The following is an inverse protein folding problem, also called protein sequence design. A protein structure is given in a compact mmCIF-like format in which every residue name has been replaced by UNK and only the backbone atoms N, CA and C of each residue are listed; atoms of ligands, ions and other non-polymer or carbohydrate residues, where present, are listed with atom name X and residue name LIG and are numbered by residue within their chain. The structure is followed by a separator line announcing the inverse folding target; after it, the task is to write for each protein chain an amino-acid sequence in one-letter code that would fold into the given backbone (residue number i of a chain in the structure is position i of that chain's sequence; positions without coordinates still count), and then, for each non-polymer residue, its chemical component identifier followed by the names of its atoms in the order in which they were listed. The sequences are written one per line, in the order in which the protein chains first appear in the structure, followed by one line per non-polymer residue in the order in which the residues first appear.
data_IF_581619969866
#
_entry.id   IF_581619969866
#
_cell.length_a   1.000
_cell.length_b   1.000
_cell.length_c   1.000
_cell.angle_alpha   90.00
_cell.angle_beta   90.00
_cell.angle_gamma   90.00
#
_symmetry.space_group_name_H-M   'P 1'
#
loop_
_entity.id
_entity.type
_entity.pdbx_description
1 polymer ?
#
# COMPACT_ATOMS: atom_id res chain seq x y z
N UNK A 1 -12.01 19.47 -81.13
CA UNK A 1 -12.42 17.57 -80.75
C UNK A 1 -13.12 17.75 -79.19
N UNK A 2 -14.08 17.05 -78.75
CA UNK A 2 -15.15 17.00 -77.55
C UNK A 2 -14.63 15.79 -77.08
N UNK A 3 -14.48 15.75 -75.29
CA UNK A 3 -14.01 15.05 -74.86
C UNK A 3 -15.18 13.82 -75.02
N UNK A 4 -14.40 12.39 -74.56
CA UNK A 4 -15.61 11.39 -74.50
C UNK A 4 -16.02 11.57 -72.99
N UNK A 5 -16.86 10.91 -73.04
CA UNK A 5 -18.15 10.73 -71.30
C UNK A 5 -17.54 9.87 -70.11
N UNK A 6 -17.91 10.31 -69.24
CA UNK A 6 -17.39 9.50 -68.10
C UNK A 6 -17.86 8.09 -67.45
N UNK A 7 -16.81 7.36 -66.93
CA UNK A 7 -17.83 6.28 -66.37
C UNK A 7 -18.53 5.66 -65.54
N UNK A 8 -19.69 4.72 -65.44
CA UNK A 8 -20.83 4.81 -64.54
C UNK A 8 -20.20 4.31 -63.28
N UNK A 9 -21.04 4.66 -62.49
CA UNK A 9 -21.00 4.75 -60.60
C UNK A 9 -21.56 3.65 -60.39
N UNK A 10 -20.66 3.29 -59.67
CA UNK A 10 -21.54 1.46 -58.98
C UNK A 10 -22.09 2.17 -57.67
N UNK A 11 -23.68 1.64 -58.17
CA UNK A 11 -24.93 1.43 -57.33
C UNK A 11 -24.60 0.34 -56.05
N UNK A 12 -25.23 1.14 -55.12
CA UNK A 12 -25.34 0.37 -53.81
C UNK A 12 -26.21 -0.61 -53.91
N UNK A 13 -26.40 -2.05 -53.29
CA UNK A 13 -27.45 -2.93 -52.96
C UNK A 13 -28.38 -2.65 -51.63
N UNK A 14 -29.52 -2.73 -52.44
CA UNK A 14 -30.95 -2.64 -50.86
C UNK A 14 -31.00 -3.90 -49.96
N UNK A 15 -31.80 -3.80 -49.46
CA UNK A 15 -31.68 -4.88 -48.00
C UNK A 15 -32.73 -6.08 -48.62
N UNK A 16 -32.28 -7.42 -48.27
CA UNK A 16 -33.33 -8.46 -47.73
C UNK A 16 -33.73 -9.42 -48.74
N UNK A 17 -33.34 -10.34 -48.06
CA UNK A 17 -34.19 -12.00 -49.14
C UNK A 17 -33.34 -13.11 -48.64
N UNK A 18 -34.04 -13.59 -47.39
CA UNK A 18 -33.95 -14.90 -46.21
C UNK A 18 -33.79 -16.33 -47.14
N UNK A 19 -32.61 -17.05 -47.18
CA UNK A 19 -32.71 -18.34 -47.36
C UNK A 19 -32.17 -18.66 -45.75
N UNK A 20 -32.48 -19.96 -45.32
CA UNK A 20 -32.35 -20.76 -44.22
C UNK A 20 -31.19 -21.51 -44.87
N UNK A 21 -30.57 -22.09 -43.53
CA UNK A 21 -30.03 -23.31 -43.35
C UNK A 21 -28.40 -23.45 -43.35
N UNK A 22 -27.97 -23.81 -42.25
CA UNK A 22 -26.62 -24.10 -42.10
C UNK A 22 -25.71 -23.59 -41.04
N UNK A 23 -25.38 -24.20 -39.96
CA UNK A 23 -24.54 -23.53 -38.58
C UNK A 23 -23.02 -22.86 -39.17
N UNK A 24 -22.64 -22.31 -38.03
CA UNK A 24 -21.27 -21.84 -38.01
C UNK A 24 -21.09 -20.29 -36.99
N UNK A 25 -21.29 -20.83 -35.72
CA UNK A 25 -20.83 -19.92 -35.34
C UNK A 25 -19.84 -19.07 -35.26
N UNK A 26 -19.98 -18.20 -35.75
CA UNK A 26 -19.16 -16.93 -36.59
C UNK A 26 -18.54 -16.40 -34.64
N UNK A 27 -17.56 -16.94 -34.52
CA UNK A 27 -16.43 -16.35 -33.66
C UNK A 27 -15.91 -15.25 -33.97
N UNK A 28 -16.58 -14.08 -33.99
CA UNK A 28 -16.08 -12.98 -34.01
C UNK A 28 -14.45 -13.34 -33.43
N UNK A 29 -13.38 -13.57 -34.05
CA UNK A 29 -11.97 -13.53 -34.11
C UNK A 29 -11.40 -12.19 -33.55
N UNK A 30 -11.54 -12.11 -31.91
CA UNK A 30 -11.11 -10.86 -31.62
C UNK A 30 -9.58 -10.72 -32.16
N UNK A 31 -9.61 -9.61 -32.88
CA UNK A 31 -8.62 -9.29 -33.32
C UNK A 31 -7.27 -9.06 -32.55
N UNK A 32 -6.12 -10.18 -33.09
CA UNK A 32 -4.99 -10.31 -31.98
C UNK A 32 -4.60 -8.58 -31.40
N UNK A 33 -4.86 -8.74 -30.43
CA UNK A 33 -4.38 -7.67 -29.49
C UNK A 33 -2.84 -7.91 -29.55
N UNK A 34 -2.32 -6.93 -30.84
CA UNK A 34 -0.91 -6.92 -30.50
C UNK A 34 -0.48 -6.26 -29.52
N UNK A 35 0.15 -7.02 -28.30
CA UNK A 35 0.54 -6.98 -27.18
C UNK A 35 1.72 -5.99 -27.01
N UNK A 36 1.62 -4.42 -27.36
CA UNK A 36 2.74 -3.69 -27.31
C UNK A 36 3.78 -3.89 -25.71
N UNK A 37 4.68 -4.39 -26.30
CA UNK A 37 6.01 -4.65 -25.06
C UNK A 37 5.66 -3.18 -24.18
N UNK A 38 6.12 -4.17 -23.07
CA UNK A 38 6.12 -2.89 -21.33
C UNK A 38 7.01 -1.81 -22.13
N UNK A 39 8.11 -1.71 -22.58
CA UNK A 39 9.45 -0.51 -23.44
C UNK A 39 8.09 0.52 -24.13
N UNK A 40 7.60 -0.17 -25.46
CA UNK A 40 6.21 0.49 -26.04
C UNK A 40 5.60 1.16 -25.57
N UNK A 41 4.80 0.58 -24.85
CA UNK A 41 3.77 1.19 -23.67
C UNK A 41 4.28 2.42 -22.61
N UNK A 42 5.40 2.18 -22.06
CA UNK A 42 6.11 3.08 -21.31
C UNK A 42 7.25 4.45 -22.21
N UNK A 43 7.41 4.03 -23.78
CA UNK A 43 7.53 5.29 -24.03
C UNK A 43 6.65 6.20 -25.03
N UNK A 44 4.98 5.50 -24.72
CA UNK A 44 3.92 5.70 -25.22
C UNK A 44 3.57 6.68 -24.09
N UNK A 45 3.62 6.66 -22.74
CA UNK A 45 3.36 7.47 -21.93
C UNK A 45 3.77 8.29 -21.67
N UNK A 46 5.43 8.14 -22.00
CA UNK A 46 6.50 9.36 -21.86
C UNK A 46 6.17 10.57 -22.81
N UNK A 47 6.08 9.47 -23.94
CA UNK A 47 5.58 10.76 -24.82
C UNK A 47 4.30 11.19 -25.09
N UNK A 48 3.54 11.28 -24.32
CA UNK A 48 2.42 11.72 -23.86
C UNK A 48 2.43 12.46 -23.04
N UNK A 49 2.64 12.23 -21.88
CA UNK A 49 3.34 13.08 -20.96
C UNK A 49 3.95 14.32 -21.32
N UNK A 50 5.02 14.13 -21.91
CA UNK A 50 5.83 15.38 -22.51
C UNK A 50 4.88 16.28 -23.70
N UNK A 51 3.89 16.05 -23.82
CA UNK A 51 2.70 17.00 -24.89
C UNK A 51 1.99 17.92 -24.03
N UNK A 52 2.21 19.22 -24.14
CA UNK A 52 1.14 20.15 -23.63
C UNK A 52 -0.27 19.84 -24.07
N UNK A 53 -0.68 19.66 -24.86
CA UNK A 53 -1.77 19.34 -25.30
C UNK A 53 -2.36 18.13 -24.64
N UNK A 54 -2.14 17.30 -24.11
CA UNK A 54 -2.00 16.13 -23.26
C UNK A 54 -2.60 16.62 -21.73
N UNK A 55 -1.43 17.21 -21.49
CA UNK A 55 -1.46 17.87 -20.02
C UNK A 55 -3.12 19.02 -20.00
N UNK A 56 -3.38 19.40 -20.95
CA UNK A 56 -4.75 20.00 -21.36
C UNK A 56 -5.99 19.54 -21.21
N UNK A 57 -6.03 18.36 -21.54
CA UNK A 57 -6.78 17.31 -21.32
C UNK A 57 -7.46 17.22 -20.13
N UNK A 58 -9.00 16.56 -20.05
CA UNK A 58 -9.54 17.12 -19.15
C UNK A 58 -9.34 15.26 -18.47
N UNK A 59 -8.77 15.38 -16.93
CA UNK A 59 -7.70 14.74 -15.88
C UNK A 59 -8.78 13.13 -16.06
N UNK A 60 -10.32 13.03 -16.15
CA UNK A 60 -11.09 11.59 -16.50
C UNK A 60 -9.95 11.26 -17.81
N UNK A 61 -9.61 11.40 -18.88
CA UNK A 61 -8.93 11.13 -19.92
C UNK A 61 -7.49 10.72 -20.06
N UNK A 62 -7.02 11.79 -19.00
CA UNK A 62 -5.71 11.34 -18.56
C UNK A 62 -5.58 10.48 -18.30
N UNK A 63 -6.23 10.17 -16.69
CA UNK A 63 -6.37 8.60 -16.25
C UNK A 63 -6.66 7.39 -17.01
N UNK A 64 -7.58 7.66 -18.15
CA UNK A 64 -7.97 6.82 -18.72
C UNK A 64 -6.85 6.06 -19.90
N UNK A 65 -5.80 7.07 -20.24
CA UNK A 65 -4.90 6.37 -20.90
C UNK A 65 -3.74 5.98 -20.03
N UNK A 66 -3.57 7.07 -18.98
CA UNK A 66 -2.38 6.34 -18.23
C UNK A 66 -3.07 4.62 -17.32
N UNK A 67 -4.10 4.33 -17.39
CA UNK A 67 -4.66 3.26 -16.42
C UNK A 67 -4.51 2.19 -18.25
N UNK A 68 -4.81 2.28 -19.49
CA UNK A 68 -4.91 1.72 -20.35
C UNK A 68 -3.63 1.20 -20.90
N UNK A 69 -2.38 1.99 -20.54
CA UNK A 69 -0.97 2.20 -20.69
C UNK A 69 -0.20 1.41 -19.78
N UNK A 70 -0.92 1.38 -18.00
CA UNK A 70 -0.10 0.76 -17.13
C UNK A 70 -0.61 -0.73 -16.41
N UNK A 71 -2.12 -0.54 -16.54
CA UNK A 71 -2.53 -2.08 -16.45
C UNK A 71 -2.06 -3.35 -17.43
N UNK A 72 -1.62 -3.27 -18.54
CA UNK A 72 -1.30 -4.78 -19.03
C UNK A 72 0.48 -4.95 -18.72
N UNK A 73 0.90 -3.84 -18.01
CA UNK A 73 2.90 -4.12 -17.74
C UNK A 73 2.88 -5.33 -17.15
N UNK A 74 3.75 -6.01 -16.86
CA UNK A 74 4.22 -6.97 -16.45
C UNK A 74 5.01 -6.66 -15.16
N UNK A 75 5.48 -7.51 -14.33
CA UNK A 75 6.14 -7.30 -12.98
C UNK A 75 7.12 -6.03 -13.10
N UNK A 76 8.18 -6.56 -14.24
CA UNK A 76 9.14 -6.10 -14.60
C UNK A 76 9.47 -4.82 -14.88
N UNK A 77 8.06 -4.33 -16.10
CA UNK A 77 7.92 -3.16 -16.29
C UNK A 77 7.45 -2.05 -15.24
N UNK A 78 6.39 -2.74 -14.68
CA UNK A 78 5.74 -1.86 -13.37
C UNK A 78 7.34 -1.42 -12.29
N UNK A 79 8.31 -2.17 -12.54
CA UNK A 79 9.60 -2.21 -11.95
C UNK A 79 9.94 -0.82 -12.32
N UNK A 80 10.28 -1.08 -13.26
CA UNK A 80 11.16 -0.12 -14.41
C UNK A 80 10.23 1.28 -14.35
N UNK A 81 8.82 1.06 -13.87
CA UNK A 81 8.28 2.51 -14.29
C UNK A 81 8.19 3.08 -13.19
N UNK A 82 8.03 2.28 -11.74
CA UNK A 82 8.50 2.74 -10.37
C UNK A 82 9.95 3.36 -10.27
N UNK A 83 10.80 3.15 -10.90
CA UNK A 83 12.45 3.12 -10.38
C UNK A 83 12.55 4.58 -11.52
N UNK A 84 11.51 4.94 -12.46
CA UNK A 84 11.87 5.80 -13.28
C UNK A 84 11.07 6.72 -12.51
N UNK A 85 10.11 6.98 -12.13
CA UNK A 85 9.15 7.31 -11.03
C UNK A 85 9.74 8.42 -10.57
N UNK A 86 10.74 7.47 -9.52
CA UNK A 86 11.58 7.65 -8.41
C UNK A 86 12.64 8.32 -8.64
N UNK A 87 13.22 8.25 -9.53
CA UNK A 87 14.22 9.12 -10.30
C UNK A 87 13.88 10.60 -10.74
N UNK A 88 12.38 10.62 -11.65
CA UNK A 88 12.13 11.94 -11.91
C UNK A 88 11.91 12.22 -11.03
N UNK A 89 11.43 12.79 -9.39
CA UNK A 89 11.00 13.12 -8.56
C UNK A 89 12.29 13.92 -7.97
N UNK A 90 11.99 15.49 -7.98
CA UNK A 90 12.57 16.59 -7.25
C UNK A 90 13.69 15.89 -6.20
N UNK A 91 14.81 15.45 -5.85
CA UNK A 91 15.33 15.54 -5.16
C UNK A 91 15.73 16.91 -4.59
N UNK A 92 15.78 16.86 -3.53
CA UNK A 92 15.91 18.70 -2.61
C UNK A 92 17.12 19.56 -3.22
N UNK A 93 18.11 19.05 -3.63
CA UNK A 93 19.43 19.41 -4.28
C UNK A 93 19.38 20.45 -5.69
N UNK A 94 18.75 21.62 -5.46
CA UNK A 94 18.39 22.81 -6.41
C UNK A 94 18.40 23.95 -6.15
N UNK A 95 19.72 24.30 -5.81
CA UNK A 95 19.75 26.07 -5.98
C UNK A 95 19.41 26.62 -7.69
N UNK A 96 18.23 27.24 -7.44
CA UNK A 96 17.94 28.05 -8.25
C UNK A 96 18.83 29.26 -7.09
N UNK A 97 19.89 29.83 -7.32
CA UNK A 97 20.47 30.62 -6.97
C UNK A 97 19.37 31.84 -6.27
N UNK A 98 20.61 32.31 -5.36
CA UNK A 98 20.19 33.58 -4.86
C UNK A 98 20.72 34.79 -5.88
N UNK A 99 19.12 35.58 -6.29
CA UNK A 99 19.60 36.20 -7.22
C UNK A 99 18.09 36.62 -8.55
N UNK A 100 16.81 35.40 -7.95
CA UNK A 100 15.92 35.35 -9.45
C UNK A 100 14.33 35.71 -8.33
N UNK A 101 14.18 36.77 -7.86
CA UNK A 101 13.27 37.05 -7.09
C UNK A 101 12.46 37.46 -8.73
N UNK A 102 11.77 36.61 -9.22
CA UNK A 102 11.35 37.03 -10.64
C UNK A 102 10.11 36.54 -11.05
N UNK A 103 9.00 36.49 -12.10
CA UNK A 103 7.55 35.75 -12.27
C UNK A 103 8.52 34.48 -12.74
N UNK A 104 9.68 33.97 -13.58
CA UNK A 104 10.16 33.27 -14.11
C UNK A 104 10.57 32.06 -12.67
N UNK A 105 10.81 32.46 -11.96
CA UNK A 105 11.04 31.38 -10.70
C UNK A 105 9.64 30.77 -9.90
N UNK A 106 8.67 31.40 -9.97
CA UNK A 106 7.60 30.76 -9.78
C UNK A 106 6.66 30.07 -10.27
N UNK A 107 6.81 30.17 -11.85
CA UNK A 107 6.43 29.43 -13.41
C UNK A 107 7.10 27.94 -13.39
N UNK A 108 8.61 28.07 -12.40
CA UNK A 108 9.43 26.66 -12.34
C UNK A 108 9.31 26.08 -11.30
N UNK A 109 8.76 26.69 -10.14
CA UNK A 109 8.45 25.75 -9.41
C UNK A 109 7.01 25.37 -8.84
N UNK A 110 5.76 25.72 -9.69
CA UNK A 110 4.76 26.09 -10.36
C UNK A 110 4.58 24.16 -10.98
N UNK A 111 5.33 24.53 -12.44
CA UNK A 111 6.40 23.06 -13.17
C UNK A 111 6.34 21.86 -12.32
N UNK A 112 7.55 22.07 -11.42
CA UNK A 112 7.89 21.35 -10.34
C UNK A 112 6.65 20.31 -9.43
N UNK A 113 6.14 21.27 -8.63
CA UNK A 113 4.71 20.86 -7.97
C UNK A 113 4.40 20.16 -8.90
N UNK A 114 3.68 20.56 -10.05
CA UNK A 114 2.76 19.76 -11.11
C UNK A 114 3.36 18.67 -11.42
N UNK A 115 4.67 18.32 -11.45
CA UNK A 115 5.06 17.27 -11.95
C UNK A 115 5.38 16.42 -10.87
N UNK A 116 5.46 16.35 -9.59
CA UNK A 116 5.36 16.04 -8.30
C UNK A 116 4.12 15.57 -8.11
N UNK A 117 2.98 15.79 -8.16
CA UNK A 117 1.84 15.62 -8.14
C UNK A 117 1.43 14.77 -9.10
N UNK A 118 1.78 14.80 -10.18
CA UNK A 118 1.49 13.60 -11.60
C UNK A 118 2.03 12.29 -11.21
N UNK A 119 3.66 12.10 -10.52
CA UNK A 119 4.37 11.07 -10.13
C UNK A 119 3.69 10.70 -9.15
N UNK A 120 3.45 10.86 -8.04
CA UNK A 120 2.47 10.96 -6.97
C UNK A 120 1.25 10.16 -7.07
N UNK A 121 0.24 10.67 -8.24
CA UNK A 121 -0.68 10.11 -8.74
C UNK A 121 -0.26 8.38 -9.85
N UNK A 122 0.78 8.45 -10.58
CA UNK A 122 1.11 7.11 -10.96
C UNK A 122 1.81 6.26 -9.96
N UNK A 123 2.38 6.36 -9.62
CA UNK A 123 2.76 5.51 -7.95
C UNK A 123 1.88 5.04 -7.43
N UNK A 124 0.73 5.67 -7.24
CA UNK A 124 -0.30 5.12 -6.03
C UNK A 124 -1.04 4.06 -7.08
N UNK A 125 -1.09 4.51 -8.83
CA UNK A 125 -1.68 3.33 -10.04
C UNK A 125 -1.20 1.87 -9.86
N UNK A 126 0.72 2.18 -9.48
CA UNK A 126 1.67 1.57 -9.12
C UNK A 126 1.52 0.30 -8.22
N UNK A 127 1.32 1.15 -7.16
CA UNK A 127 1.17 0.16 -5.97
C UNK A 127 -0.34 -0.51 -5.56
N UNK A 128 -1.40 -0.23 -6.35
CA UNK A 128 -2.48 -0.93 -6.12
C UNK A 128 -2.36 -1.32 -7.94
N UNK A 129 -1.63 -1.47 -8.57
CA UNK A 129 -1.55 -2.53 -9.89
C UNK A 129 -1.99 -3.95 -9.41
N UNK A 130 -2.79 -4.88 -10.27
CA UNK A 130 -3.10 -6.13 -9.98
C UNK A 130 -1.61 -7.23 -10.17
N UNK A 131 -0.33 -6.58 -10.64
CA UNK A 131 0.28 -7.21 -10.87
C UNK A 131 2.22 -6.37 -10.24
N UNK A 132 1.12 -5.52 -9.08
CA UNK A 132 2.70 -5.10 -8.60
C UNK A 132 3.32 -5.77 -8.06
N UNK A 133 4.79 -6.23 -8.31
CA UNK A 133 5.47 -7.11 -7.06
C UNK A 133 5.46 -6.25 -5.72
N UNK A 134 5.94 -7.22 -4.85
CA UNK A 134 5.91 -6.36 -3.06
C UNK A 134 7.30 -4.91 -2.99
N UNK A 135 8.41 -5.35 -3.72
CA UNK A 135 9.46 -4.15 -3.85
C UNK A 135 8.81 -2.63 -4.48
N UNK A 136 7.68 -2.99 -5.31
CA UNK A 136 7.28 -2.06 -6.15
C UNK A 136 5.92 -1.25 -4.96
N UNK A 137 5.45 -1.86 -4.42
CA UNK A 137 4.57 -1.50 -3.43
C UNK A 137 4.78 -0.70 -2.08
N UNK A 138 5.93 -1.84 -1.78
CA UNK A 138 6.93 -1.16 -0.60
C UNK A 138 7.95 0.16 -0.86
N UNK A 139 8.28 0.27 -2.36
CA UNK A 139 9.24 1.75 -2.77
C UNK A 139 8.11 2.83 -3.01
N UNK A 140 6.80 2.67 -3.34
CA UNK A 140 5.64 3.25 -3.49
C UNK A 140 5.23 3.97 -1.79
N UNK A 141 4.92 2.89 -0.77
CA UNK A 141 5.01 3.34 0.64
C UNK A 141 6.00 4.13 1.60
N UNK A 142 6.79 3.49 1.25
CA UNK A 142 8.00 4.37 1.27
C UNK A 142 7.82 5.78 1.07
N UNK A 143 7.78 5.44 -0.32
CA UNK A 143 8.31 7.13 -0.97
C UNK A 143 7.20 8.31 -0.18
N UNK A 144 5.65 7.53 -0.11
CA UNK A 144 4.52 8.71 0.31
C UNK A 144 4.65 8.96 1.78
N UNK A 145 5.29 7.89 2.60
CA UNK A 145 5.44 8.10 4.18
C UNK A 145 7.00 9.11 4.23
N UNK A 146 7.36 8.63 3.32
CA UNK A 146 8.78 9.55 3.55
C UNK A 146 8.30 11.31 3.37
N UNK A 147 7.23 11.53 2.12
CA UNK A 147 6.97 12.86 1.68
C UNK A 147 5.84 13.22 2.86
N UNK A 148 5.25 12.49 3.36
CA UNK A 148 3.84 12.84 3.92
C UNK A 148 4.34 13.21 5.64
N UNK A 149 5.82 12.91 5.86
CA UNK A 149 5.86 12.82 7.84
C UNK A 149 7.24 13.18 7.99
N UNK A 150 8.04 13.41 6.82
CA UNK A 150 9.72 13.76 7.12
C UNK A 150 9.95 14.87 6.00
N UNK A 151 10.90 15.52 7.12
CA UNK A 151 11.55 16.97 6.05
C UNK A 151 13.20 16.77 6.73
N UNK A 152 14.06 17.42 5.95
CA UNK A 152 15.45 17.53 5.88
C UNK A 152 15.63 18.02 7.47
N UNK A 153 16.78 17.82 7.98
CA UNK A 153 17.03 18.78 9.34
C UNK A 153 17.64 19.74 8.86
N UNK A 154 17.84 21.02 9.80
CA UNK A 154 18.17 22.01 9.83
C UNK A 154 19.53 21.75 9.77
N UNK A 155 20.11 22.52 8.60
CA UNK A 155 21.58 22.34 8.16
C UNK A 155 22.35 21.35 7.26
N UNK A 156 21.20 20.34 6.81
CA UNK A 156 21.71 18.99 5.86
C UNK A 156 21.06 19.61 4.39
N UNK A 157 21.06 21.11 4.17
CA UNK A 157 20.14 21.31 2.76
C UNK A 157 21.06 20.64 1.62
N UNK A 158 22.50 20.69 1.96
CA UNK A 158 23.34 20.09 0.53
C UNK A 158 23.32 18.66 0.44
N UNK A 159 22.67 17.43 1.39
CA UNK A 159 22.58 16.54 1.57
C UNK A 159 21.32 15.97 1.76
N UNK A 160 19.95 17.17 0.44
CA UNK A 160 19.08 17.15 0.33
C UNK A 160 18.93 15.86 -1.08
N UNK A 161 20.08 16.07 -2.23
CA UNK A 161 20.37 14.65 -2.97
C UNK A 161 20.20 13.76 -2.39
N UNK A 162 20.22 12.96 -1.18
CA UNK A 162 20.31 11.56 -0.64
C UNK A 162 19.17 11.09 -1.02
N UNK A 163 19.40 9.50 -1.46
CA UNK A 163 18.27 8.32 -1.55
C UNK A 163 18.92 7.52 -1.37
N UNK A 164 17.93 7.22 -0.29
CA UNK A 164 17.34 5.51 0.44
C UNK A 164 17.70 4.37 -0.36
N UNK A 165 18.36 4.05 -0.31
CA UNK A 165 18.18 2.28 -0.98
C UNK A 165 16.70 1.14 -0.28
N UNK A 166 16.30 1.08 -0.98
CA UNK A 166 15.21 -0.38 -0.91
C UNK A 166 15.57 -1.31 -0.35
N UNK A 167 16.89 -1.62 -1.43
CA UNK A 167 17.50 -2.75 -1.00
C UNK A 167 18.19 -3.13 0.26
N UNK A 168 18.29 -1.63 0.62
CA UNK A 168 19.69 -2.06 2.33
C UNK A 168 18.25 -2.35 2.93
N UNK A 169 17.53 -1.13 2.83
CA UNK A 169 16.30 -1.27 4.18
C UNK A 169 15.86 -3.10 3.89
N UNK A 170 15.03 -3.56 3.24
CA UNK A 170 14.83 -4.92 3.28
C UNK A 170 16.14 -6.27 3.81
N UNK A 171 17.12 -5.45 3.01
CA UNK A 171 18.29 -6.72 3.77
C UNK A 171 18.64 -6.58 5.65
N UNK A 172 18.29 -5.03 5.54
CA UNK A 172 18.48 -5.01 7.48
C UNK A 172 17.02 -5.28 8.08
N UNK A 173 16.04 -5.64 7.08
CA UNK A 173 14.42 -6.19 7.52
C UNK A 173 14.74 -7.58 7.34
N UNK A 174 15.55 -8.55 6.55
CA UNK A 174 15.37 -10.05 6.49
C UNK A 174 14.15 -10.20 5.67
N UNK A 175 14.66 -9.01 4.56
CA UNK A 175 13.17 -9.58 3.32
C UNK A 175 14.23 -9.59 2.27
N UNK A 176 13.77 -10.79 1.19
CA UNK A 176 14.71 -10.77 -0.15
C UNK A 176 13.85 -9.55 -1.00
N UNK A 177 14.69 -8.82 -2.27
CA UNK A 177 14.07 -8.41 -3.02
C UNK A 177 14.46 -9.03 -4.19
N UNK A 178 13.58 -9.38 -5.06
CA UNK A 178 14.08 -9.89 -6.47
C UNK A 178 14.28 -9.10 -7.29
N UNK A 179 15.48 -9.26 -7.73
CA UNK A 179 15.76 -8.24 -9.36
C UNK A 179 16.96 -7.48 -9.21
N UNK A 180 17.73 -7.21 -9.76
CA UNK A 180 18.75 -6.34 -10.22
C UNK A 180 19.31 -5.08 -9.81
N UNK A 181 18.49 -4.20 -9.88
CA UNK A 181 17.87 -2.61 -10.00
C UNK A 181 17.49 -2.30 -8.35
N UNK A 182 18.72 -1.57 -7.47
CA UNK A 182 18.17 -0.77 -6.42
C UNK A 182 17.29 0.33 -6.64
N UNK A 183 15.34 -0.05 -5.77
CA UNK A 183 14.52 1.24 -5.64
C UNK A 183 14.92 2.59 -4.86
N UNK A 184 15.43 3.37 -5.16
CA UNK A 184 16.03 4.49 -4.76
C UNK A 184 15.26 5.80 -4.75
N UNK A 185 14.73 5.47 -2.78
CA UNK A 185 13.88 5.80 -2.29
C UNK A 185 14.28 8.16 -1.93
N UNK A 186 13.81 8.54 -2.87
CA UNK A 186 14.45 10.18 -2.66
C UNK A 186 13.87 11.08 -1.37
N UNK A 187 14.79 11.59 -0.73
CA UNK A 187 14.41 12.51 0.42
C UNK A 187 13.52 13.22 0.09
N UNK A 188 12.77 13.51 0.93
CA UNK A 188 11.70 15.19 0.88
C UNK A 188 12.40 16.33 1.01
N UNK A 189 11.99 17.20 -0.16
CA UNK A 189 12.00 18.65 -0.18
C UNK A 189 12.14 19.20 1.66
N UNK A 190 13.24 20.29 1.66
CA UNK A 190 13.29 20.69 2.74
C UNK A 190 12.32 21.98 3.45
N UNK A 191 11.64 21.73 4.50
CA UNK A 191 10.50 22.12 5.36
C UNK A 191 10.08 23.72 4.54
N UNK A 192 10.93 24.21 3.57
CA UNK A 192 10.12 25.73 3.08
C UNK A 192 10.01 26.09 2.13
N UNK A 193 9.76 24.77 0.98
CA UNK A 193 9.33 24.37 0.05
C UNK A 193 7.94 24.11 0.17
N UNK A 194 6.87 24.66 -0.94
CA UNK A 194 5.50 25.20 -1.07
C UNK A 194 4.82 23.93 -0.98
N UNK A 195 5.58 22.23 -1.32
CA UNK A 195 5.02 21.71 -0.61
C UNK A 195 4.18 21.12 0.54
N UNK A 196 3.17 21.62 1.24
CA UNK A 196 2.90 21.10 2.20
C UNK A 196 2.73 19.70 2.35
N UNK A 197 2.85 18.74 3.39
CA UNK A 197 2.31 17.26 3.64
C UNK A 197 1.32 17.20 3.77
N UNK A 198 0.33 18.26 3.72
CA UNK A 198 -1.10 17.21 3.99
C UNK A 198 -2.03 16.30 2.40
N UNK A 199 -1.12 16.95 1.06
CA UNK A 199 -1.58 16.31 0.09
C UNK A 199 -1.02 14.70 0.33
N UNK A 200 0.23 14.72 0.62
CA UNK A 200 0.76 13.50 0.30
C UNK A 200 0.38 12.56 1.71
N UNK A 201 0.13 13.28 2.64
CA UNK A 201 -0.33 12.28 3.88
C UNK A 201 -2.03 11.61 3.13
N UNK A 202 -2.43 12.88 2.58
CA UNK A 202 -4.16 11.59 2.07
C UNK A 202 -3.76 10.76 1.56
N UNK A 203 -2.62 11.10 0.20
CA UNK A 203 -2.58 10.15 -0.97
C UNK A 203 -1.95 8.73 -0.03
N UNK A 204 -0.93 9.27 1.20
CA UNK A 204 -0.24 7.76 1.83
C UNK A 204 -1.82 7.00 2.67
N UNK A 205 -2.12 7.78 3.06
CA UNK A 205 -3.81 6.88 3.89
C UNK A 205 -4.56 6.24 2.94
N UNK A 206 -4.49 7.09 1.47
CA UNK A 206 -5.58 6.02 0.64
C UNK A 206 -5.06 5.46 0.10
N UNK A 207 -3.53 4.93 -0.38
CA UNK A 207 -3.43 4.14 -1.01
C UNK A 207 -3.46 2.75 0.04
N UNK A 208 -2.68 2.87 1.33
CA UNK A 208 -3.00 2.32 2.30
C UNK A 208 -4.64 1.31 2.87
N UNK A 209 -5.35 2.66 2.99
CA UNK A 209 -6.46 1.93 2.69
C UNK A 209 -7.20 1.33 2.02
N UNK A 210 -6.92 1.52 0.37
CA UNK A 210 -7.62 0.85 -0.45
C UNK A 210 -6.73 -0.44 -0.82
N UNK A 211 -5.47 -0.67 -0.22
CA UNK A 211 -4.89 -1.75 -0.08
C UNK A 211 -5.67 -2.97 0.93
N UNK A 212 -6.09 -2.53 1.79
CA UNK A 212 -5.99 -3.11 3.00
C UNK A 212 -7.77 -3.38 2.41
N UNK A 213 -8.46 -2.52 2.17
CA UNK A 213 -9.43 -2.98 1.40
C UNK A 213 -10.04 -3.95 0.45
N UNK A 214 -8.76 -4.41 -0.31
CA UNK A 214 -8.46 -5.33 -1.33
C UNK A 214 -8.54 -6.66 -0.59
N UNK A 215 -7.86 -6.60 0.15
CA UNK A 215 -8.08 -7.91 1.27
C UNK A 215 -8.88 -8.88 1.45
N UNK A 216 -9.94 -8.12 1.22
CA UNK A 216 -11.74 -9.13 1.22
C UNK A 216 -11.88 -9.95 0.22
N UNK A 217 -11.98 -11.24 0.35
CA UNK A 217 -12.32 -12.43 -0.11
C UNK A 217 -12.80 -12.64 -1.66
N UNK A 218 -13.69 -11.66 -1.74
CA UNK A 218 -14.76 -11.07 -2.90
C UNK A 218 -13.77 -10.70 -4.13
N UNK A 219 -12.74 -10.27 -3.72
CA UNK A 219 -12.26 -9.61 -4.47
C UNK A 219 -10.92 -10.61 -5.15
N UNK A 220 -10.23 -11.60 -4.29
CA UNK A 220 -9.15 -12.32 -4.24
C UNK A 220 -9.78 -13.76 -5.01
N UNK A 221 -10.88 -13.45 -5.30
CA UNK A 221 -12.16 -14.56 -5.84
C UNK A 221 -12.10 -14.23 -6.90
N UNK A 222 -11.77 -12.99 -7.45
CA UNK A 222 -12.33 -12.78 -8.79
C UNK A 222 -10.94 -12.54 -9.70
N UNK A 223 -10.15 -11.97 -8.98
CA UNK A 223 -9.02 -11.81 -9.75
C UNK A 223 -8.27 -13.38 -10.11
N UNK A 224 -8.43 -14.40 -9.06
CA UNK A 224 -8.22 -16.10 -9.25
C UNK A 224 -8.89 -16.25 -10.00
N UNK A 225 -10.31 -15.98 -10.17
CA UNK A 225 -10.81 -17.08 -11.15
C UNK A 225 -10.33 -16.01 -12.85
N UNK A 226 -10.07 -14.91 -12.83
CA UNK A 226 -9.79 -14.54 -14.22
C UNK A 226 -8.37 -14.45 -14.59
N UNK A 227 -7.73 -15.74 -13.64
CA UNK A 227 -6.24 -16.29 -14.52
C UNK A 227 -6.98 -17.58 -15.61
N UNK A 228 -5.82 -17.56 -16.00
CA UNK A 228 -5.50 -18.89 -17.25
C UNK A 228 -5.78 -20.11 -17.39
N UNK A 229 -6.54 -20.70 -16.23
CA UNK A 229 -6.28 -21.71 -15.21
C UNK A 229 -8.10 -22.45 -14.77
N UNK A 230 -8.87 -22.44 -15.98
CA UNK A 230 -10.07 -22.19 -15.67
C UNK A 230 -10.71 -23.25 -16.56
N UNK A 231 -9.17 -24.23 -17.62
CA UNK A 231 -9.98 -25.20 -18.31
C UNK A 231 -8.50 -26.06 -18.82
N UNK A 232 -8.20 -27.15 -17.50
CA UNK A 232 -7.86 -28.15 -17.99
C UNK A 232 -8.28 -29.89 -17.12
N UNK A 233 -8.83 -30.68 -17.82
CA UNK A 233 -8.66 -31.58 -16.87
C UNK A 233 -8.03 -32.36 -16.58
N UNK A 234 -8.09 -33.41 -15.26
CA UNK A 234 -6.99 -34.19 -15.12
C UNK A 234 -7.03 -35.39 -15.67
N UNK A 235 -6.79 -35.24 -16.18
CA UNK A 235 -6.70 -36.66 -16.99
C UNK A 235 -5.48 -36.52 -17.89
N UNK A 236 -4.09 -37.33 -17.79
CA UNK A 236 -3.08 -38.08 -18.79
C UNK A 236 -2.07 -37.08 -17.75
N UNK A 237 -1.03 -37.96 -16.91
CA UNK A 237 0.12 -38.40 -16.75
C UNK A 237 0.70 -39.15 -17.54
N UNK A 238 1.68 -38.98 -18.76
CA UNK A 238 2.64 -39.67 -18.86
C UNK A 238 3.40 -39.16 -19.66
N UNK A 239 5.47 -38.88 -19.50
CA UNK A 239 5.59 -38.61 -20.65
C UNK A 239 7.07 -37.72 -19.95
N UNK A 240 8.04 -38.02 -19.92
CA UNK A 240 9.38 -37.49 -19.12
C UNK A 240 9.71 -36.76 -20.48
N UNK A 241 10.85 -35.53 -20.29
CA UNK A 241 11.88 -34.81 -21.22
C UNK A 241 12.00 -34.06 -22.35
N UNK A 242 12.15 -32.83 -22.17
CA UNK A 242 13.20 -31.98 -22.87
C UNK A 242 12.89 -30.74 -21.70
N UNK A 243 13.77 -30.02 -21.18
CA UNK A 243 14.68 -29.01 -20.78
C UNK A 243 14.62 -28.29 -21.76
N UNK A 244 13.97 -27.06 -21.78
CA UNK A 244 14.25 -25.96 -22.99
C UNK A 244 14.27 -24.63 -22.03
N UNK A 245 15.04 -23.37 -22.71
CA UNK A 245 14.40 -22.08 -21.67
C UNK A 245 14.05 -21.08 -22.35
N UNK A 246 12.79 -20.30 -21.05
CA UNK A 246 12.10 -19.00 -21.54
C UNK A 246 10.99 -19.64 -22.36
N UNK A 247 10.14 -19.97 -21.45
CA UNK A 247 8.59 -19.58 -21.62
C UNK A 247 8.14 -18.53 -21.42
N UNK A 248 7.20 -17.53 -21.68
CA UNK A 248 7.27 -16.12 -21.26
C UNK A 248 5.41 -16.29 -20.74
N UNK A 249 4.96 -17.50 -19.84
CA UNK A 249 4.28 -17.31 -19.05
C UNK A 249 4.55 -17.72 -17.47
N UNK A 250 5.68 -16.39 -16.81
CA UNK A 250 5.22 -16.30 -15.58
C UNK A 250 4.15 -16.65 -15.29
N UNK A 251 3.94 -17.65 -13.97
CA UNK A 251 2.61 -17.93 -13.19
C UNK A 251 2.55 -16.40 -12.48
N UNK A 252 1.32 -15.47 -12.92
CA UNK A 252 0.69 -14.45 -11.86
C UNK A 252 1.67 -14.31 -10.59
N UNK A 253 2.04 -13.36 -10.54
CA UNK A 253 2.95 -13.09 -9.04
C UNK A 253 1.64 -13.73 -8.12
N UNK A 254 1.96 -14.72 -7.19
CA UNK A 254 0.35 -14.73 -6.14
C UNK A 254 0.87 -13.32 -5.10
N UNK A 255 0.32 -12.07 -4.99
CA UNK A 255 1.13 -10.95 -4.24
C UNK A 255 0.05 -11.32 -3.20
N UNK A 256 0.55 -12.11 -2.01
CA UNK A 256 0.12 -12.28 -1.23
C UNK A 256 -0.38 -10.79 -0.60
N UNK A 257 -0.04 -9.99 -1.01
CA UNK A 257 -0.27 -8.16 -0.69
C UNK A 257 -2.37 -7.84 -0.93
N UNK A 258 -2.49 -8.97 -1.67
CA UNK A 258 -4.12 -8.86 -1.49
C UNK A 258 -4.69 -9.64 -0.36
N UNK A 259 -4.07 -10.20 0.55
CA UNK A 259 -4.42 -10.30 2.38
C UNK A 259 -3.59 -9.62 3.29
N UNK A 260 -2.82 -8.22 3.02
CA UNK A 260 -2.23 -7.70 3.36
C UNK A 260 -1.07 -8.26 4.15
N UNK A 261 -0.34 -9.40 3.34
CA UNK A 261 0.73 -9.81 4.17
C UNK A 261 1.75 -9.98 2.61
N UNK A 262 2.95 -9.64 2.59
CA UNK A 262 4.17 -10.09 1.69
C UNK A 262 4.66 -11.18 1.18
N UNK A 263 5.44 -11.67 -0.06
CA UNK A 263 5.68 -12.97 0.11
C UNK A 263 6.48 -13.84 0.80
N UNK A 264 7.40 -13.30 2.06
CA UNK A 264 7.37 -13.62 2.93
C UNK A 264 6.83 -14.23 3.94
N UNK A 265 5.64 -13.71 3.87
CA UNK A 265 4.25 -13.92 5.05
C UNK A 265 4.63 -12.57 6.06
N UNK A 266 5.65 -11.75 6.05
CA UNK A 266 5.10 -10.75 6.85
C UNK A 266 4.27 -9.67 6.57
N UNK A 267 3.31 -9.15 7.68
CA UNK A 267 2.59 -7.96 7.18
C UNK A 267 2.83 -6.80 6.34
N UNK A 268 2.44 -6.46 5.85
CA UNK A 268 2.65 -5.24 4.91
C UNK A 268 3.04 -4.13 5.99
N UNK A 269 1.84 -3.81 6.39
CA UNK A 269 2.24 -2.68 7.69
C UNK A 269 3.39 -2.79 8.86
N UNK A 270 3.90 -3.83 8.89
CA UNK A 270 4.52 -4.38 9.74
C UNK A 270 6.18 -3.76 8.69
N UNK A 271 6.51 -3.54 7.37
CA UNK A 271 7.41 -3.30 7.02
C UNK A 271 7.19 -1.57 7.08
N UNK A 272 5.90 -0.90 6.65
CA UNK A 272 5.73 0.33 6.82
C UNK A 272 6.75 0.72 8.10
N UNK A 273 6.32 0.21 9.15
CA UNK A 273 6.83 0.53 10.76
C UNK A 273 8.41 0.54 10.71
N UNK A 274 8.92 -0.85 10.04
CA UNK A 274 10.46 -0.86 9.88
C UNK A 274 11.11 0.09 9.25
N UNK A 275 10.28 0.74 8.10
CA UNK A 275 11.27 1.35 7.11
C UNK A 275 11.01 3.12 8.14
N UNK A 276 9.70 3.30 9.15
CA UNK A 276 9.97 4.52 10.09
C UNK A 276 10.74 4.29 10.56
N UNK A 277 11.25 2.85 11.01
CA UNK A 277 12.70 3.31 12.21
C UNK A 277 13.59 3.32 11.33
N UNK A 278 13.97 2.54 10.27
CA UNK A 278 15.48 2.64 9.21
C UNK A 278 15.63 4.44 8.95
N UNK A 279 14.33 5.02 8.70
CA UNK A 279 14.74 6.44 8.13
C UNK A 279 15.06 7.14 9.44
N UNK A 280 14.73 7.20 10.79
CA UNK A 280 14.55 7.55 12.11
C UNK A 280 16.46 7.28 12.37
N UNK A 281 16.64 6.04 12.66
CA UNK A 281 18.06 5.15 13.59
C UNK A 281 19.29 5.79 12.78
N UNK A 282 19.01 5.70 11.73
CA UNK A 282 20.09 6.47 10.86
C UNK A 282 20.55 7.84 10.84
N UNK A 283 19.45 8.39 11.93
CA UNK A 283 19.48 9.90 12.39
C UNK A 283 20.08 10.23 13.16
N UNK A 284 19.97 8.77 14.10
CA UNK A 284 20.39 8.60 15.67
C UNK A 284 21.97 8.66 15.75
N UNK A 285 22.80 9.04 15.24
CA UNK A 285 24.00 9.31 15.20
C UNK A 285 24.92 8.53 17.04
N UNK A 286 25.58 8.25 17.76
CA UNK A 286 25.67 7.66 18.92
C UNK A 286 25.54 8.46 19.70
N UNK A 287 25.13 9.74 20.34
CA UNK A 287 24.72 10.02 21.74
C UNK A 287 25.83 9.44 22.40
N UNK A 288 27.14 10.03 22.02
CA UNK A 288 27.82 9.35 23.28
C UNK A 288 27.42 9.64 24.68
N UNK A 289 27.39 8.54 25.33
CA UNK A 289 27.27 8.64 27.00
C UNK A 289 28.37 9.23 27.27
N UNK A 290 27.89 10.77 28.23
CA UNK A 290 29.12 11.54 29.55
C UNK A 290 29.78 10.52 30.46
N UNK A 291 30.68 9.86 29.73
CA UNK A 291 31.90 9.33 30.74
C UNK A 291 33.08 9.93 30.02
N UNK A 292 34.19 10.25 31.43
CA UNK A 292 35.99 11.25 31.30
C UNK A 292 36.47 10.14 31.06
N UNK A 293 37.86 10.44 30.20
CA UNK A 293 38.82 10.59 30.42
C UNK A 293 39.81 9.81 28.98
N UNK A 294 40.69 11.09 28.54
CA UNK A 294 42.20 10.81 28.22
C UNK A 294 42.67 10.55 26.67
N UNK A 295 43.47 11.08 26.14
CA UNK A 295 43.73 11.12 25.00
C UNK A 295 45.02 10.13 24.42
N UNK A 296 45.24 8.95 23.72
CA UNK A 296 46.38 8.84 22.83
C UNK A 296 46.22 8.42 21.29
N UNK A 297 46.09 8.72 20.36
CA UNK A 297 46.43 8.45 18.89
C UNK A 297 46.11 7.25 18.80
N UNK A 298 44.83 7.20 17.75
CA UNK A 298 45.04 6.33 16.30
C UNK A 298 44.08 7.33 15.27
N UNK A 299 44.70 7.72 14.43
CA UNK A 299 44.40 8.47 13.14
C UNK A 299 44.26 7.69 12.00
N UNK A 300 43.40 7.71 10.66
CA UNK A 300 42.78 6.72 9.86
C UNK A 300 41.55 6.29 10.24
N UNK A 301 40.38 6.78 10.18
CA UNK A 301 39.83 7.54 8.53
C UNK A 301 39.09 6.89 8.17
N UNK A 302 38.22 6.23 8.29
CA UNK A 302 37.03 5.09 7.98
C UNK A 302 36.04 6.69 8.12
N UNK A 303 35.62 6.90 7.24
CA UNK A 303 34.50 7.82 6.82
C UNK A 303 33.45 7.12 6.91
N UNK A 304 32.57 6.87 7.96
CA UNK A 304 31.28 6.68 8.39
C UNK A 304 30.57 7.65 7.20
N UNK A 305 29.81 7.25 6.50
CA UNK A 305 28.70 7.98 5.26
C UNK A 305 28.03 8.44 6.34
N UNK A 306 28.24 10.17 6.88
CA UNK A 306 27.15 10.85 7.20
C UNK A 306 25.37 10.96 6.37
N UNK A 307 24.89 9.94 6.70
CA UNK A 307 23.21 10.72 6.03
C UNK A 307 22.73 11.89 6.36
N UNK A 308 22.34 12.78 5.95
CA UNK A 308 21.56 13.91 6.51
C UNK A 308 20.59 13.17 7.15
N UNK A 309 20.29 13.93 8.35
CA UNK A 309 18.78 13.71 9.54
C UNK A 309 17.70 14.11 8.98
N UNK A 310 17.18 13.04 8.56
CA UNK A 310 15.65 13.28 8.27
C UNK A 310 14.60 13.09 9.33
N UNK A 311 14.21 14.21 9.85
CA UNK A 311 13.49 14.90 11.02
C UNK A 311 11.96 14.46 11.20
N UNK A 312 10.92 13.48 11.93
CA UNK A 312 9.93 13.63 11.52
C UNK A 312 8.95 14.69 12.11
N UNK A 313 8.22 15.38 11.18
CA UNK A 313 7.41 16.40 11.01
C UNK A 313 6.26 16.57 12.48
N UNK A 314 5.91 15.33 12.20
CA UNK A 314 4.88 15.63 14.17
C UNK A 314 6.09 14.65 14.60
N UNK A 315 5.85 15.45 16.16
CA UNK A 315 7.06 14.95 17.45
C UNK A 315 6.03 13.61 18.08
N UNK A 316 6.13 12.42 17.75
CA UNK A 316 5.02 11.34 18.89
C UNK A 316 5.86 11.72 20.16
N UNK A 317 5.02 11.57 21.00
CA UNK A 317 4.88 11.62 22.40
C UNK A 317 6.05 10.14 22.53
N UNK A 318 6.64 10.04 23.99
CA UNK A 318 7.55 8.92 24.65
C UNK A 318 6.73 7.77 24.73
N UNK A 319 5.38 8.28 25.45
CA UNK A 319 4.74 7.02 25.53
C UNK A 319 4.06 6.18 24.47
N UNK A 320 3.36 7.16 23.08
CA UNK A 320 3.29 6.54 21.95
C UNK A 320 3.81 5.53 21.27
N UNK A 321 5.38 6.54 21.39
CA UNK A 321 6.16 5.30 20.45
C UNK A 321 6.71 3.99 21.51
N UNK A 322 6.70 4.00 22.57
CA UNK A 322 6.67 2.70 23.58
C UNK A 322 5.96 1.98 23.43
N UNK A 323 4.14 2.54 23.19
CA UNK A 323 2.95 1.62 23.10
C UNK A 323 2.95 0.74 21.13
N UNK A 324 3.52 1.91 20.13
CA UNK A 324 4.23 1.42 19.14
C UNK A 324 5.16 0.27 19.45
N UNK A 325 6.15 0.39 19.91
CA UNK A 325 7.01 -0.45 20.03
C UNK A 325 6.30 -1.98 20.52
N UNK A 326 5.77 -1.83 21.42
CA UNK A 326 4.91 -3.26 22.25
C UNK A 326 3.83 -3.85 21.14
N UNK A 327 3.52 -3.06 20.12
CA UNK A 327 2.56 -3.52 18.65
C UNK A 327 3.54 -3.80 17.90
N UNK A 328 4.69 -3.71 17.53
CA UNK A 328 5.52 -4.29 16.75
C UNK A 328 6.24 -5.47 17.42
N UNK A 329 6.38 -5.86 18.54
CA UNK A 329 6.74 -6.93 19.46
C UNK A 329 5.77 -7.92 19.36
N UNK A 330 4.80 -7.23 19.39
CA UNK A 330 3.47 -8.82 19.88
C UNK A 330 2.82 -8.98 18.09
N UNK A 331 2.92 -8.20 17.23
CA UNK A 331 3.13 -8.73 15.68
C UNK A 331 4.08 -9.27 15.00
N UNK A 332 5.30 -9.46 15.86
CA UNK A 332 6.35 -10.00 15.50
C UNK A 332 6.11 -11.48 16.22
N UNK A 333 5.63 -11.89 17.10
CA UNK A 333 5.24 -12.77 18.09
C UNK A 333 4.30 -13.83 17.25
N UNK A 334 3.46 -13.32 16.76
CA UNK A 334 2.27 -13.90 15.89
C UNK A 334 2.97 -14.21 14.60
N UNK A 335 3.79 -14.06 13.71
CA UNK A 335 4.48 -14.61 13.07
C UNK A 335 4.31 -16.14 12.84
N UNK A 336 4.92 -16.86 14.10
CA UNK A 336 5.73 -17.96 13.85
C UNK A 336 4.63 -19.20 13.69
N UNK A 337 5.24 -20.16 13.14
CA UNK A 337 4.51 -21.05 12.59
C UNK A 337 3.60 -22.12 13.01
N UNK A 338 4.01 -22.46 14.35
CA UNK A 338 3.11 -23.15 15.48
C UNK A 338 2.12 -22.41 16.37
N UNK A 339 1.51 -21.19 16.13
CA UNK A 339 0.41 -20.64 16.26
C UNK A 339 -1.13 -21.12 15.73
N UNK A 340 -1.48 -21.04 17.23
CA UNK A 340 -2.97 -21.40 17.45
C UNK A 340 -3.90 -20.93 16.63
N UNK A 341 -3.59 -19.75 15.70
CA UNK A 341 -4.60 -18.99 15.06
C UNK A 341 -4.21 -19.31 13.47
N UNK A 342 -5.69 -18.87 13.21
CA UNK A 342 -5.60 -19.04 11.81
C UNK A 342 -4.54 -17.94 10.96
N UNK A 343 -3.79 -18.02 9.74
CA UNK A 343 -2.92 -17.36 9.61
C UNK A 343 -3.95 -15.93 8.77
N UNK A 344 -5.20 -15.89 8.92
CA UNK A 344 -6.11 -14.43 8.43
C UNK A 344 -6.46 -13.70 9.64
N UNK A 345 -6.93 -14.82 10.68
CA UNK A 345 -7.28 -13.91 12.76
C UNK A 345 -5.79 -13.08 12.74
N UNK A 346 -4.67 -14.06 12.68
CA UNK A 346 -3.39 -12.90 12.89
C UNK A 346 -3.24 -12.39 12.12
N UNK A 347 -3.26 -12.39 10.84
CA UNK A 347 -3.33 -10.99 9.85
C UNK A 347 -4.25 -9.99 10.35
N UNK A 348 -5.40 -9.92 10.56
CA UNK A 348 -6.36 -9.38 11.05
C UNK A 348 -5.91 -8.53 12.18
N UNK A 349 -5.63 -9.57 13.13
CA UNK A 349 -4.85 -8.72 14.50
C UNK A 349 -3.79 -7.49 14.28
N UNK A 350 -3.00 -7.86 13.68
CA UNK A 350 -1.72 -7.51 12.67
C UNK A 350 -2.07 -6.35 12.64
N UNK A 351 -3.09 -6.42 11.29
CA UNK A 351 -3.61 -5.45 10.36
C UNK A 351 -4.50 -4.05 11.64
N UNK A 352 -4.82 -4.58 12.50
CA UNK A 352 -5.51 -3.93 13.69
C UNK A 352 -4.60 -2.97 14.54
N UNK A 353 -3.77 -4.09 14.76
CA UNK A 353 -2.75 -3.26 16.14
C UNK A 353 -1.76 -2.19 15.31
N UNK A 354 -1.40 -2.54 13.60
CA UNK A 354 -0.25 -2.06 13.38
C UNK A 354 -0.61 -0.62 12.42
N UNK A 355 -2.22 -0.62 12.38
CA UNK A 355 -3.03 0.74 11.84
C UNK A 355 -3.62 1.69 12.60
N UNK A 356 -3.77 1.28 14.39
CA UNK A 356 -3.57 1.79 15.00
C UNK A 356 -1.87 2.12 15.77
N UNK A 357 -1.41 1.74 15.71
CA UNK A 357 0.03 2.36 16.35
C UNK A 357 0.95 3.03 15.34
N UNK A 358 0.20 3.25 13.76
CA UNK A 358 0.75 3.96 12.99
C UNK A 358 -0.25 5.54 12.87
N UNK A 359 -1.53 5.29 13.36
CA UNK A 359 -2.15 6.84 13.51
C UNK A 359 -1.31 7.56 14.78
N UNK A 360 -0.88 6.58 15.69
CA UNK A 360 -0.50 7.25 17.56
C UNK A 360 0.60 7.89 16.57
N UNK A 361 2.01 7.68 16.25
CA UNK A 361 3.07 8.35 15.40
C UNK A 361 2.96 9.31 14.28
N UNK A 362 1.51 8.99 13.68
CA UNK A 362 1.45 9.90 12.58
C UNK A 362 0.41 11.09 12.71
N UNK A 363 -0.59 11.04 13.75
CA UNK A 363 -1.50 12.27 13.59
C UNK A 363 -1.05 13.36 14.33
N UNK A 364 -1.58 14.46 14.16
CA UNK A 364 -1.16 15.64 14.67
C UNK A 364 -2.32 15.62 15.92
N UNK A 365 -3.36 15.35 15.47
CA UNK A 365 -4.24 15.69 16.72
C UNK A 365 -4.47 14.95 17.76
N UNK A 366 -3.91 15.57 19.11
CA UNK A 366 -3.93 15.16 20.08
C UNK A 366 -4.93 13.83 20.72
N UNK A 367 -6.25 14.57 20.60
CA UNK A 367 -7.83 14.04 20.75
C UNK A 367 -7.67 12.61 20.55
N UNK A 368 -7.28 12.57 18.93
CA UNK A 368 -7.36 11.66 18.11
C UNK A 368 -6.49 10.53 18.71
N UNK A 369 -5.21 10.86 19.15
CA UNK A 369 -4.21 9.79 19.53
C UNK A 369 -5.05 9.29 20.61
N UNK A 370 -5.24 10.11 21.82
CA UNK A 370 -5.97 9.99 22.75
C UNK A 370 -6.67 8.85 22.98
N UNK A 371 -7.81 9.14 21.82
CA UNK A 371 -9.16 8.77 22.03
C UNK A 371 -8.63 6.90 21.44
N UNK A 372 -7.51 6.86 20.70
CA UNK A 372 -7.19 6.01 20.38
C UNK A 372 -5.84 4.32 21.11
N UNK A 373 -5.59 5.29 22.02
CA UNK A 373 -4.93 4.76 22.65
C UNK A 373 -5.13 3.80 24.21
N UNK A 374 -6.89 3.55 24.54
CA UNK A 374 -7.29 2.81 25.12
C UNK A 374 -7.76 1.44 24.13
N UNK A 375 -8.43 1.46 23.39
CA UNK A 375 -9.08 0.78 22.15
C UNK A 375 -7.36 -0.22 22.19
N UNK A 376 -5.93 0.34 21.61
CA UNK A 376 -4.69 -0.52 21.54
C UNK A 376 -4.17 -1.13 22.78
N UNK A 377 -4.61 -0.57 23.88
CA UNK A 377 -3.98 -0.95 24.99
C UNK A 377 -4.58 -2.27 25.62
N UNK A 378 -6.29 -1.96 25.49
CA UNK A 378 -7.20 -3.44 25.61
C UNK A 378 -6.64 -4.18 24.79
N UNK A 379 -6.20 -4.16 23.13
CA UNK A 379 -5.85 -5.36 22.36
C UNK A 379 -5.07 -6.12 22.69
N UNK A 380 -3.79 -4.97 23.04
CA UNK A 380 -2.41 -5.68 23.41
C UNK A 380 -2.65 -6.37 24.91
N UNK A 381 -3.51 -6.13 25.73
CA UNK A 381 -3.63 -6.91 27.10
C UNK A 381 -4.76 -8.43 26.94
N UNK A 382 -5.56 -8.23 26.07
CA UNK A 382 -6.05 -9.34 25.61
C UNK A 382 -5.15 -10.36 24.70
N UNK A 383 -4.07 -10.24 24.18
CA UNK A 383 -3.15 -10.98 23.29
C UNK A 383 -2.25 -11.44 24.03
N UNK A 384 -1.65 -10.30 25.24
CA UNK A 384 -0.39 -10.96 26.62
C UNK A 384 -1.60 -11.80 27.45
N UNK A 385 -2.48 -11.80 27.73
CA UNK A 385 -3.29 -12.61 28.49
C UNK A 385 -3.64 -14.14 27.74
N UNK A 386 -3.30 -14.42 26.23
CA UNK A 386 -3.59 -15.35 25.34
C UNK A 386 -2.63 -16.40 25.62
N UNK A 387 -2.80 -17.45 26.05
CA UNK A 387 -1.61 -18.57 26.18
C UNK A 387 -1.44 -19.24 25.22
N UNK A 388 0.21 -19.00 25.68
CA UNK A 388 1.04 -19.91 24.44
C UNK A 388 0.41 -21.06 23.92
N UNK A 389 0.67 -21.43 22.64
CA UNK A 389 0.13 -22.52 21.64
C UNK A 389 0.77 -23.83 22.81
N UNK A 390 0.12 -24.72 23.05
CA UNK A 390 -0.20 -25.81 23.44
C UNK A 390 1.38 -26.88 22.76
N UNK A 391 2.01 -27.47 23.05
CA UNK A 391 2.81 -28.39 22.48
C UNK A 391 2.26 -29.25 21.94
N UNK A 392 3.22 -29.47 20.38
CA UNK A 392 2.60 -30.23 19.70
C UNK A 392 2.28 -32.16 20.38
N UNK A 393 2.84 -32.65 21.70
CA UNK A 393 3.05 -33.35 22.01
C UNK A 393 1.73 -33.80 23.08
N UNK A 394 0.81 -32.44 23.41
CA UNK A 394 -0.33 -32.19 24.21
C UNK A 394 -1.58 -33.11 23.72
N UNK A 395 -1.92 -33.49 24.83
CA UNK A 395 -3.36 -34.47 24.52
C UNK A 395 -4.60 -33.55 24.14
N UNK A 396 -5.58 -34.03 23.43
CA UNK A 396 -6.33 -33.93 22.79
C UNK A 396 -7.23 -32.83 24.00
N UNK A 397 -7.32 -33.13 25.27
CA UNK A 397 -8.20 -32.61 26.14
C UNK A 397 -7.34 -31.19 26.25
N UNK A 398 -6.17 -31.52 26.65
CA UNK A 398 -5.04 -29.99 26.81
C UNK A 398 -5.02 -28.96 26.27
N UNK A 399 -4.95 -29.93 24.78
CA UNK A 399 -5.07 -28.23 23.66
C UNK A 399 -6.87 -28.35 23.79
N UNK A 400 -7.88 -28.90 23.91
CA UNK A 400 -9.10 -28.10 23.51
C UNK A 400 -9.33 -26.82 25.03
N UNK A 401 -8.57 -27.34 26.07
CA UNK A 401 -8.49 -26.43 26.87
C UNK A 401 -7.90 -24.79 26.92
N UNK A 402 -6.86 -24.94 26.80
CA UNK A 402 -5.79 -23.83 26.13
C UNK A 402 -6.50 -23.53 24.75
N UNK A 403 -6.85 -24.24 23.89
CA UNK A 403 -7.58 -22.92 22.97
C UNK A 403 -8.83 -22.33 23.31
N UNK A 404 -9.59 -23.18 24.66
CA UNK A 404 -11.06 -22.52 25.29
C UNK A 404 -10.43 -21.11 25.78
N UNK A 405 -8.92 -21.40 26.71
CA UNK A 405 -8.50 -19.89 27.24
C UNK A 405 -8.20 -19.09 26.46
N UNK A 406 -7.63 -19.28 25.23
CA UNK A 406 -7.46 -18.31 23.91
C UNK A 406 -8.48 -17.61 23.77
N UNK A 407 -9.32 -18.41 23.48
CA UNK A 407 -10.50 -17.93 22.97
C UNK A 407 -11.58 -17.17 23.73
N UNK A 408 -11.39 -17.03 25.15
CA UNK A 408 -12.00 -16.21 25.91
C UNK A 408 -11.23 -15.19 26.09
N UNK A 409 -9.30 -15.13 26.37
CA UNK A 409 -8.61 -13.75 26.42
C UNK A 409 -8.78 -13.09 24.81
N UNK A 410 -9.00 -13.72 23.78
CA UNK A 410 -9.34 -12.87 22.26
C UNK A 410 -10.67 -12.25 22.38
N UNK A 411 -11.58 -12.59 22.78
CA UNK A 411 -12.89 -12.27 23.25
C UNK A 411 -13.29 -10.46 23.33
N UNK A 412 -11.91 -9.78 23.67
CA UNK A 412 -12.49 -8.61 23.86
C UNK A 412 -11.98 -7.50 22.46
N UNK A 413 -11.04 -8.54 21.25
CA UNK A 413 -10.73 -8.04 19.99
C UNK A 413 -11.76 -7.71 19.23
N UNK A 414 -13.29 -8.65 19.23
CA UNK A 414 -13.46 -8.35 18.93
C UNK A 414 -14.79 -6.93 18.73
N UNK A 415 -14.92 -6.96 20.03
CA UNK A 415 -15.99 -5.61 20.79
C UNK A 415 -15.08 -4.53 20.55
N UNK A 416 -13.88 -4.62 20.85
CA UNK A 416 -13.01 -3.36 20.12
C UNK A 416 -12.88 -3.22 18.71
N UNK A 417 -12.93 -4.05 18.01
CA UNK A 417 -12.99 -3.96 16.17
C UNK A 417 -14.35 -3.01 16.04
N UNK A 418 -15.48 -3.65 16.31
CA UNK A 418 -16.72 -2.89 16.48
C UNK A 418 -16.76 -1.81 16.65
N UNK A 419 -16.18 -0.90 18.01
CA UNK A 419 -16.28 -0.12 18.27
C UNK A 419 -15.58 1.02 17.29
N UNK A 420 -14.35 0.16 17.28
CA UNK A 420 -13.07 1.02 16.48
C UNK A 420 -14.07 1.57 14.91
N UNK A 421 -14.99 0.62 14.32
CA UNK A 421 -15.58 0.51 12.90
C UNK A 421 -16.32 1.26 13.27
N UNK A 422 -17.21 1.76 13.70
CA UNK A 422 -17.91 2.90 14.08
C UNK A 422 -17.47 4.44 14.11
N UNK A 423 -16.45 4.41 15.08
CA UNK A 423 -15.84 5.69 15.76
C UNK A 423 -14.60 6.02 15.01
N UNK A 424 -14.58 5.25 13.79
CA UNK A 424 -12.87 5.53 13.16
C UNK A 424 -13.38 5.93 11.55
N UNK A 425 -12.60 6.50 10.91
CA UNK A 425 -12.28 6.20 9.61
C UNK A 425 -11.12 5.87 9.12
N UNK A 426 -10.75 5.79 7.23
CA UNK A 426 -9.93 5.37 6.53
C UNK A 426 -9.23 4.03 7.18
N UNK A 427 -8.25 3.95 7.31
CA UNK A 427 -7.39 2.66 7.58
C UNK A 427 -7.74 1.98 8.77
N UNK A 428 -7.99 2.94 9.74
CA UNK A 428 -8.41 2.43 11.18
C UNK A 428 -9.41 1.36 10.90
N UNK A 429 -10.81 1.91 10.38
CA UNK A 429 -12.24 1.23 9.99
C UNK A 429 -12.08 0.06 9.38
N UNK A 430 -11.29 0.21 8.11
CA UNK A 430 -10.97 -1.23 7.42
C UNK A 430 -10.14 -1.75 7.79
N UNK A 431 -9.05 -1.70 9.19
CA UNK A 431 -8.39 -2.75 9.55
C UNK A 431 -9.20 -3.58 10.44
N UNK A 432 -10.04 -2.53 11.41
CA UNK A 432 -11.31 -2.86 12.50
C UNK A 432 -12.24 -3.61 11.65
N UNK A 433 -12.83 -3.23 10.55
CA UNK A 433 -14.15 -4.36 9.48
C UNK A 433 -13.21 -5.22 9.35
N UNK A 434 -12.13 -5.55 8.92
CA UNK A 434 -11.15 -7.00 8.74
C UNK A 434 -11.16 -8.07 10.03
N UNK A 435 -10.87 -7.03 11.24
CA UNK A 435 -10.36 -8.04 12.36
C UNK A 435 -12.02 -8.13 13.01
N UNK A 436 -13.05 -7.71 12.94
CA UNK A 436 -14.31 -8.00 13.21
C UNK A 436 -14.56 -9.25 12.21
N UNK A 437 -14.82 -8.86 11.35
CA UNK A 437 -15.10 -10.30 10.48
C UNK A 437 -14.12 -11.28 10.86
N UNK A 438 -13.01 -11.35 10.92
CA UNK A 438 -12.06 -12.60 11.36
C UNK A 438 -12.18 -13.16 12.08
N UNK A 439 -12.81 -12.26 13.50
CA UNK A 439 -12.29 -12.31 15.27
C UNK A 439 -13.41 -12.47 15.91
N UNK A 440 -15.07 -12.90 14.31
CA UNK A 440 -16.67 -12.82 15.56
C UNK A 440 -16.27 -14.19 16.12
N UNK A 441 -15.50 -14.94 15.54
CA UNK A 441 -16.09 -16.34 15.91
C UNK A 441 -15.39 -16.85 17.48
N UNK A 442 -14.68 -15.79 17.97
CA UNK A 442 -14.34 -15.17 19.62
C UNK A 442 -15.27 -14.42 20.34
N UNK A 443 -16.95 -13.89 19.37
CA UNK A 443 -16.85 -12.77 20.16
C UNK A 443 -18.06 -13.32 21.16
N UNK A 444 -18.37 -13.50 22.50
CA UNK A 444 -18.92 -13.56 23.42
C UNK A 444 -20.62 -13.75 22.50
N UNK A 445 -21.51 -13.72 23.16
CA UNK A 445 -23.27 -13.56 22.88
C UNK A 445 -23.97 -12.34 23.53
N UNK A 446 -23.33 -12.31 24.49
CA UNK A 446 -23.34 -10.59 25.19
C UNK A 446 -22.66 -9.66 24.22
N UNK A 447 -21.52 -10.13 23.74
CA UNK A 447 -20.89 -8.77 22.87
C UNK A 447 -21.81 -8.77 21.52
N UNK A 448 -22.56 -9.92 20.82
CA UNK A 448 -23.49 -9.76 20.16
C UNK A 448 -24.69 -9.44 20.25
N UNK A 449 -25.29 -9.46 21.42
CA UNK A 449 -26.88 -8.73 21.69
C UNK A 449 -26.67 -7.58 22.21
N UNK A 450 -25.37 -6.89 22.65
CA UNK A 450 -25.11 -5.75 23.36
C UNK A 450 -24.88 -4.86 21.64
N UNK A 451 -24.30 -5.16 20.92
CA UNK A 451 -24.33 -4.54 19.56
C UNK A 451 -25.73 -4.81 18.60
N UNK A 452 -26.05 -5.70 18.91
CA UNK A 452 -27.73 -5.74 18.11
C UNK A 452 -28.57 -5.05 18.68
N UNK A 453 -28.38 -4.51 20.18
CA UNK A 453 -29.02 -3.42 21.39
C UNK A 453 -29.24 -2.01 20.38
N UNK A 454 -27.51 -1.94 20.49
CA UNK A 454 -26.78 -0.27 20.08
C UNK A 454 -27.57 0.13 18.75
N UNK A 455 -27.50 -0.84 17.94
CA UNK A 455 -27.79 -0.76 16.45
C UNK A 455 -29.40 -0.66 16.55
N UNK A 456 -30.46 -1.08 17.03
CA UNK A 456 -31.51 -1.42 17.25
C UNK A 456 -32.13 0.13 17.74
N UNK A 457 -31.96 0.28 19.10
CA UNK A 457 -31.62 1.57 19.28
C UNK A 457 -30.75 2.76 19.20
N UNK A 458 -29.92 2.97 18.58
CA UNK A 458 -29.71 4.21 17.24
C UNK A 458 -31.06 4.26 15.95
N UNK A 459 -31.73 3.38 15.84
CA UNK A 459 -32.81 3.48 15.19
C UNK A 459 -34.06 3.79 15.28
N UNK A 460 -34.12 3.84 16.65
CA UNK A 460 -35.11 4.02 17.47
C UNK A 460 -35.57 5.69 18.34
N UNK A 461 -33.61 6.16 17.86
CA UNK A 461 -33.99 7.75 18.51
C UNK A 461 -33.89 8.80 17.29
N UNK A 462 -34.03 8.51 16.16
CA UNK A 462 -34.21 9.85 14.75
C UNK A 462 -35.74 9.96 15.09
N UNK A 463 -36.78 9.29 15.48
CA UNK A 463 -38.30 9.20 15.28
C UNK A 463 -38.82 10.44 16.03
N UNK A 464 -38.35 10.76 17.30
CA UNK A 464 -39.21 11.36 18.60
C UNK A 464 -38.69 13.26 18.65
N UNK A 465 -38.09 13.48 17.79
CA UNK A 465 -37.95 15.56 18.45
C UNK A 465 -38.35 15.83 17.23
N UNK A 466 -39.42 16.60 16.67
CA UNK A 466 -40.12 17.28 15.98
C UNK A 466 -41.39 17.64 15.59
N UNK A 467 -42.11 16.92 16.39
CA UNK A 467 -43.92 17.55 16.38
C UNK A 467 -44.14 17.76 17.89
N UNK A 468 -43.82 18.76 18.97
CA UNK A 468 -44.49 19.00 19.56
C UNK A 468 -44.23 20.26 20.24
N UNK A 469 -43.95 21.59 19.28
CA UNK A 469 -44.45 22.60 19.74
C UNK A 469 -44.90 23.83 18.31
N UNK A 470 -46.55 22.80 18.11
CA UNK A 470 -46.90 23.93 17.63
C UNK A 470 -48.72 23.52 17.71
N UNK A 471 -49.07 23.87 19.47
CA UNK A 471 -50.39 24.40 19.83
C UNK A 471 -50.15 24.96 21.76
N UNK A 472 -49.85 26.38 21.65
CA UNK A 472 -50.32 27.14 22.65
C UNK A 472 -50.05 28.43 22.12
#
# INVERSE_FOLDING_TARGET
PPPPPPPPRPQRPSPGGRARGGGGGSTRGAAPAWPLEDDARLAILRALQGRRAFLTLPGAFQRRWQRALLAPLSPSGLRARCASLLASLPSGGGRSGEGAEGEAGAEKEAEAAHRSRLCAVQLEQLAVHARAPDEVILAVLCRLLTAAYFTLGPGEEDVGAERRSLREFCASAGFDVTGDDDLAIPAPAPAGRAEGHGPWRSRFWSVLSGLFRRTLPDMAAKVVAQGPSAASDPSERDGAAAAGPESEHSPAVKTLAFTGLLRDGSPLLLRVHEWWDFVTERTAGPSEPAQAASPKKRRRGIRASRGGALVCVTTPEAADMELRARCLESCRGLGGEEDALAPRQRNAISGLLLSLALVLVTSEDADERAALRTPLNEALSALAEAPAPPPAAATPKRRARAQQQRARALAALPRVAAELFVDTSGLVREAARAAWRELVTFASEETLAGLCAAVRDARGGEAGEGEAEAEA
#
